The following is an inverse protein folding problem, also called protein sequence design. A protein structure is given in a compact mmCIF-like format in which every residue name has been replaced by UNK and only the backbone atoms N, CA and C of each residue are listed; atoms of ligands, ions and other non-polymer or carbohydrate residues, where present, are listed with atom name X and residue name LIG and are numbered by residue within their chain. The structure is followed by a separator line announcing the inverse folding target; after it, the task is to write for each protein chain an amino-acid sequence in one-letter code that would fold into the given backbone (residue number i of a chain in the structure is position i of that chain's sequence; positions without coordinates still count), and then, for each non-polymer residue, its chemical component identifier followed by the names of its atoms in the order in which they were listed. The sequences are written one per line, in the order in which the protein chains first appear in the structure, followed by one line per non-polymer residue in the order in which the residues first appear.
data_IF_337980100559
#
_entry.id   IF_337980100559
#
_cell.length_a   1.000
_cell.length_b   1.000
_cell.length_c   1.000
_cell.angle_alpha   90.00
_cell.angle_beta   90.00
_cell.angle_gamma   90.00
#
_symmetry.space_group_name_H-M   'P 1'
#
loop_
_entity.id
_entity.type
_entity.pdbx_description
1 polymer ?
#
# COMPACT_ATOMS: atom_id res chain seq x y z
N UNK A 1 4.81 -24.07 -30.32
CA UNK A 1 3.80 -23.59 -29.51
C UNK A 1 4.42 -22.83 -28.38
N UNK A 2 5.81 -22.66 -28.01
CA UNK A 2 6.41 -21.75 -27.53
C UNK A 2 6.10 -19.64 -27.81
N UNK A 3 6.35 -19.80 -29.21
CA UNK A 3 5.85 -18.18 -29.04
C UNK A 3 5.14 -17.75 -29.26
N UNK A 4 4.10 -17.97 -29.25
CA UNK A 4 2.64 -17.40 -28.57
C UNK A 4 2.28 -17.21 -27.17
N UNK A 5 2.80 -17.98 -26.36
CA UNK A 5 2.72 -17.78 -24.96
C UNK A 5 3.86 -16.55 -24.04
N UNK A 6 4.91 -15.76 -25.07
CA UNK A 6 6.02 -15.01 -25.00
C UNK A 6 5.29 -13.62 -25.02
N UNK A 7 4.53 -13.76 -26.29
CA UNK A 7 3.88 -12.37 -27.29
C UNK A 7 2.44 -11.78 -25.91
N UNK A 8 1.74 -12.75 -25.51
CA UNK A 8 0.83 -12.80 -24.70
C UNK A 8 1.19 -12.16 -23.39
N UNK A 9 2.32 -12.57 -22.63
CA UNK A 9 2.77 -12.07 -21.47
C UNK A 9 3.31 -10.76 -21.58
N UNK A 10 3.92 -10.42 -22.57
CA UNK A 10 4.23 -8.88 -22.90
C UNK A 10 3.32 -7.67 -22.94
N UNK A 11 2.57 -8.45 -23.67
CA UNK A 11 1.00 -7.33 -24.22
C UNK A 11 0.06 -7.22 -22.59
N UNK A 12 0.40 -8.35 -22.04
CA UNK A 12 -0.33 -8.20 -20.29
C UNK A 12 0.45 -7.20 -19.19
N UNK A 13 1.73 -7.11 -19.18
CA UNK A 13 2.39 -6.25 -19.01
C UNK A 13 2.44 -4.65 -19.20
N UNK A 14 2.60 -4.53 -20.69
CA UNK A 14 2.02 -3.04 -20.87
C UNK A 14 0.73 -2.69 -20.23
N UNK A 15 -0.17 -3.63 -20.49
CA UNK A 15 -1.20 -3.12 -20.27
C UNK A 15 -1.69 -2.64 -18.70
N UNK A 16 -1.15 -3.49 -17.47
CA UNK A 16 -0.93 -3.12 -16.32
C UNK A 16 -0.10 -2.12 -15.83
N UNK A 17 1.48 -1.75 -16.50
CA UNK A 17 1.77 -0.38 -16.26
C UNK A 17 1.31 0.48 -16.80
N UNK A 18 0.39 0.26 -17.70
CA UNK A 18 -0.05 1.97 -18.21
C UNK A 18 -1.51 2.38 -17.27
N UNK A 19 -2.61 1.17 -16.83
CA UNK A 19 -3.41 1.62 -15.94
C UNK A 19 -2.95 1.73 -14.11
N UNK A 20 -2.19 1.78 -14.05
CA UNK A 20 -0.78 1.71 -12.82
C UNK A 20 -0.64 3.20 -12.55
N UNK A 21 0.14 3.93 -13.90
CA UNK A 21 0.69 5.04 -14.16
C UNK A 21 -0.86 5.92 -14.35
N UNK A 22 -1.76 5.63 -14.91
CA UNK A 22 -3.24 6.86 -15.22
C UNK A 22 -3.87 6.69 -13.91
N UNK A 23 -4.10 5.62 -12.60
CA UNK A 23 -4.18 5.95 -11.56
C UNK A 23 -3.35 6.61 -10.42
N UNK A 24 -1.96 6.75 -10.65
CA UNK A 24 -0.93 7.78 -9.76
C UNK A 24 -1.54 8.65 -10.37
N UNK A 25 -1.61 9.28 -11.87
CA UNK A 25 -2.05 10.76 -12.61
C UNK A 25 -3.53 10.88 -12.19
N UNK A 26 -4.15 10.19 -11.95
CA UNK A 26 -5.79 11.23 -11.25
C UNK A 26 -5.46 11.18 -10.20
N UNK A 27 -4.97 10.27 -9.32
CA UNK A 27 -4.88 10.93 -7.55
C UNK A 27 -3.75 11.94 -7.49
N UNK A 28 -3.13 11.88 -8.37
CA UNK A 28 -2.08 13.11 -8.23
C UNK A 28 -2.20 14.36 -8.95
N UNK A 29 -3.47 14.20 -9.99
CA UNK A 29 -4.18 15.47 -10.52
C UNK A 29 -4.11 16.73 -9.63
N UNK A 30 -4.30 17.92 -10.52
CA UNK A 30 -4.51 19.72 -9.85
C UNK A 30 -5.92 19.41 -9.08
N UNK A 31 -7.01 18.33 -9.64
CA UNK A 31 -8.36 18.36 -9.39
C UNK A 31 -8.58 17.85 -7.81
N UNK A 32 -7.52 16.94 -7.48
CA UNK A 32 -7.39 16.12 -5.92
C UNK A 32 -6.78 17.23 -5.36
N UNK A 33 -6.44 18.42 -5.27
CA UNK A 33 -6.27 19.46 -4.78
C UNK A 33 -5.00 18.92 -3.40
N UNK A 34 -4.50 17.78 -3.78
CA UNK A 34 -3.29 17.31 -2.83
C UNK A 34 -3.67 16.63 -1.46
N UNK A 35 -5.19 16.56 -1.67
CA UNK A 35 -5.80 14.95 -0.98
C UNK A 35 -5.61 15.44 0.67
N UNK A 36 -5.77 16.70 1.14
CA UNK A 36 -5.52 16.51 2.78
C UNK A 36 -7.30 16.37 3.16
N UNK A 37 -7.01 15.43 4.09
CA UNK A 37 -7.98 15.06 5.41
C UNK A 37 -8.98 16.04 4.98
N UNK A 38 -10.25 15.85 4.76
CA UNK A 38 -11.72 16.34 4.92
C UNK A 38 -11.47 17.56 4.09
N UNK A 39 -10.73 16.91 3.04
CA UNK A 39 -10.67 18.43 1.80
C UNK A 39 -11.85 17.90 0.49
N UNK A 40 -11.95 18.71 -0.45
CA UNK A 40 -13.14 18.36 -1.11
C UNK A 40 -12.30 17.83 -2.12
N UNK A 41 -10.93 17.73 -2.30
CA UNK A 41 -9.80 16.58 -2.92
C UNK A 41 -9.79 15.42 -2.57
N UNK A 42 -9.54 15.32 -1.15
CA UNK A 42 -9.80 13.59 -0.13
C UNK A 42 -11.61 12.89 -0.78
N UNK A 43 -12.19 13.89 -0.63
CA UNK A 43 -13.68 13.52 -1.82
C UNK A 43 -13.71 12.50 -2.80
N UNK A 44 -12.78 13.63 -3.63
CA UNK A 44 -12.54 13.28 -4.84
C UNK A 44 -12.03 11.87 -5.06
N UNK A 45 -10.94 11.81 -4.04
CA UNK A 45 -10.00 10.46 -4.17
C UNK A 45 -10.63 9.45 -3.79
N UNK A 46 -11.34 9.58 -2.71
CA UNK A 46 -12.57 8.35 -1.84
C UNK A 46 -13.84 8.07 -3.39
N UNK A 47 -14.24 8.96 -3.98
CA UNK A 47 -15.36 8.97 -5.03
C UNK A 47 -14.34 7.83 -5.99
N UNK A 48 -13.13 8.26 -6.95
CA UNK A 48 -12.27 7.69 -7.30
C UNK A 48 -11.90 6.27 -6.80
N UNK A 49 -11.57 6.11 -5.68
CA UNK A 49 -10.97 4.71 -5.26
C UNK A 49 -12.80 3.73 -5.22
N UNK A 50 -13.27 4.53 -4.63
CA UNK A 50 -14.74 3.75 -5.12
C UNK A 50 -15.38 2.90 -6.02
N UNK A 51 -15.15 3.73 -7.08
CA UNK A 51 -15.74 3.55 -8.79
C UNK A 51 -14.77 2.57 -9.13
N UNK A 52 -13.37 2.55 -8.86
CA UNK A 52 -12.57 1.70 -8.90
C UNK A 52 -12.51 0.14 -8.41
N UNK A 53 -13.05 -0.11 -6.71
CA UNK A 53 -13.29 -0.98 -6.11
C UNK A 53 -14.63 -1.66 -6.67
N UNK A 54 -15.69 -1.00 -7.23
CA UNK A 54 -16.86 -0.94 -8.02
C UNK A 54 -16.62 -1.68 -9.14
N UNK A 55 -15.60 -1.42 -9.72
CA UNK A 55 -15.38 -1.82 -11.38
C UNK A 55 -14.88 -2.88 -11.27
N UNK A 56 -14.05 -3.61 -9.96
CA UNK A 56 -13.34 -4.63 -10.32
C UNK A 56 -14.20 -5.54 -9.20
N UNK A 57 -15.73 -5.18 -9.16
CA UNK A 57 -16.69 -6.20 -8.41
C UNK A 57 -15.93 -6.70 -6.77
N UNK A 58 -15.78 -5.66 -6.65
CA UNK A 58 -15.37 -5.69 -4.84
C UNK A 58 -16.64 -5.32 -3.86
N UNK A 59 -16.48 -6.66 -2.72
CA UNK A 59 -17.54 -6.54 -1.97
C UNK A 59 -16.93 -5.25 -1.23
N UNK A 60 -18.45 -4.70 -0.48
CA UNK A 60 -18.49 -4.12 0.39
C UNK A 60 -18.69 -4.95 2.45
N UNK A 61 -17.77 -3.93 2.99
CA UNK A 61 -18.97 -4.27 4.52
C UNK A 61 -20.11 -3.21 4.78
N UNK A 62 -20.58 -3.62 5.11
CA UNK A 62 -21.89 -3.06 6.29
C UNK A 62 -22.66 -2.03 4.84
N UNK A 63 -22.87 -2.70 2.93
CA UNK A 63 -23.31 -1.99 2.56
C UNK A 63 -22.63 -0.55 1.75
N UNK A 64 -21.18 -0.40 2.03
CA UNK A 64 -20.44 0.63 1.61
C UNK A 64 -18.91 0.64 1.82
N UNK A 65 -17.98 1.21 0.89
CA UNK A 65 -17.07 1.59 0.78
C UNK A 65 -16.21 2.16 1.82
N UNK A 66 -17.34 3.14 2.95
CA UNK A 66 -16.28 3.84 3.91
C UNK A 66 -16.43 3.85 4.90
N UNK A 67 -15.47 3.87 6.12
CA UNK A 67 -15.04 3.86 7.52
C UNK A 67 -14.96 5.23 7.40
N UNK A 68 -15.89 5.47 8.51
CA UNK A 68 -16.11 6.71 9.12
C UNK A 68 -15.51 6.61 10.20
N UNK A 69 -14.37 7.75 10.75
CA UNK A 69 -13.60 7.97 12.33
C UNK A 69 -13.39 8.89 12.62
N UNK A 70 -13.19 9.26 13.80
CA UNK A 70 -13.06 10.84 14.21
C UNK A 70 -11.36 10.97 15.50
N UNK A 71 -10.75 11.59 14.87
CA UNK A 71 -9.91 11.67 16.06
C UNK A 71 -9.27 13.08 16.06
N UNK A 72 -8.46 12.83 17.50
CA UNK A 72 -8.45 14.65 18.00
C UNK A 72 -7.64 15.18 17.43
N UNK A 73 -7.16 16.53 17.38
CA UNK A 73 -6.12 17.25 17.16
C UNK A 73 -6.86 19.12 17.63
N UNK A 74 -6.08 19.81 17.52
CA UNK A 74 -6.75 20.84 18.11
C UNK A 74 -8.53 20.97 18.10
N UNK A 75 -8.94 20.68 17.45
CA UNK A 75 -10.54 20.00 17.19
C UNK A 75 -10.57 18.65 16.19
N UNK A 76 -11.75 18.02 16.86
CA UNK A 76 -12.35 16.83 16.82
C UNK A 76 -12.06 17.18 15.17
N UNK A 77 -11.81 16.13 14.16
CA UNK A 77 -11.60 15.93 12.82
C UNK A 77 -12.06 14.63 12.27
N UNK A 78 -12.97 14.65 11.33
CA UNK A 78 -13.53 13.61 10.53
C UNK A 78 -12.43 12.70 9.57
N UNK A 79 -12.01 11.66 9.62
CA UNK A 79 -11.46 11.21 7.95
C UNK A 79 -12.39 9.68 7.94
N UNK A 80 -11.90 9.27 6.68
CA UNK A 80 -12.79 8.26 6.25
C UNK A 80 -11.76 7.11 5.29
N UNK A 81 -11.47 6.14 6.01
CA UNK A 81 -11.00 5.17 5.36
C UNK A 81 -11.30 4.33 3.83
N UNK A 82 -11.30 4.24 2.80
CA UNK A 82 -12.05 3.43 1.62
C UNK A 82 -11.59 1.57 2.07
N UNK A 83 -12.73 1.25 2.10
CA UNK A 83 -12.50 -0.34 2.04
C UNK A 83 -13.38 -1.45 1.32
N UNK A 84 -12.44 -2.39 0.67
CA UNK A 84 -13.42 -3.29 -0.22
C UNK A 84 -12.53 -4.29 0.14
N UNK A 85 -12.91 -5.40 -0.29
CA UNK A 85 -12.57 -6.97 -0.12
C UNK A 85 -13.38 -8.09 -1.05
N UNK A 86 -11.99 -8.97 -1.24
CA UNK A 86 -11.81 -10.38 -2.10
C UNK A 86 -12.13 -11.54 -1.47
N UNK A 87 -13.23 -12.12 -1.45
CA UNK A 87 -13.15 -13.20 -0.54
C UNK A 87 -12.57 -14.27 -0.99
N UNK A 88 -12.05 -15.13 -0.53
CA UNK A 88 -10.84 -16.69 -0.57
C UNK A 88 -11.44 -17.68 -0.76
N UNK A 89 -10.87 -18.47 -1.20
CA UNK A 89 -11.29 -20.01 -1.68
C UNK A 89 -10.80 -21.11 -0.49
N UNK A 90 -9.87 -20.78 0.19
CA UNK A 90 -8.85 -21.68 0.88
C UNK A 90 -9.27 -21.44 2.29
N UNK A 91 -9.10 -20.59 2.65
CA UNK A 91 -8.80 -19.70 4.22
C UNK A 91 -9.93 -18.80 3.61
N UNK A 92 -11.29 -18.80 3.65
CA UNK A 92 -12.15 -17.50 3.89
C UNK A 92 -12.04 -16.75 5.08
N UNK A 93 -12.17 -17.01 6.12
CA UNK A 93 -12.26 -16.39 7.63
C UNK A 93 -10.47 -15.67 7.83
N UNK A 94 -9.69 -16.19 6.53
CA UNK A 94 -8.14 -15.36 7.35
C UNK A 94 -7.91 -14.28 6.30
N UNK A 95 -7.95 -13.38 6.62
CA UNK A 95 -7.42 -11.28 5.65
C UNK A 95 -6.37 -11.90 5.96
N UNK A 96 -5.63 -11.18 5.04
CA UNK A 96 -4.26 -10.14 4.50
C UNK A 96 -5.05 -8.82 4.12
N UNK A 97 -4.23 -7.92 4.87
CA UNK A 97 -5.19 -6.44 4.51
C UNK A 97 -3.46 -5.78 4.16
N UNK A 98 -4.14 -5.37 2.73
CA UNK A 98 -3.30 -4.75 1.99
C UNK A 98 -3.51 -3.09 1.87
N UNK A 99 -2.64 -2.62 2.30
CA UNK A 99 -2.92 -0.47 3.00
C UNK A 99 -2.15 0.12 2.38
N UNK A 100 -2.60 1.23 1.62
CA UNK A 100 -1.63 2.32 1.43
C UNK A 100 -2.85 3.75 1.88
N UNK A 101 -1.99 4.72 2.49
CA UNK A 101 -2.88 5.82 2.23
C UNK A 101 -2.84 7.07 1.15
N UNK A 102 -4.36 7.14 1.42
CA UNK A 102 -4.77 8.03 0.43
C UNK A 102 -4.74 9.72 0.30
N UNK A 103 -4.63 10.17 1.51
CA UNK A 103 -4.31 11.40 1.89
C UNK A 103 -3.34 12.11 1.89
N UNK A 104 -3.04 13.35 1.51
CA UNK A 104 -1.50 13.68 1.47
C UNK A 104 -2.01 15.27 2.14
N UNK A 105 -0.71 16.44 1.45
CA UNK A 105 -0.30 17.93 2.60
C UNK A 105 -1.54 18.78 1.93
N UNK A 106 -2.77 18.58 1.44
CA UNK A 106 -3.45 19.49 0.41
C UNK A 106 -2.47 20.26 -0.07
N UNK A 107 -2.92 21.75 -0.14
CA UNK A 107 -3.41 22.89 -0.92
C UNK A 107 -2.53 24.11 0.27
N UNK A 108 -1.20 24.89 -0.02
CA UNK A 108 -0.68 26.27 0.86
C UNK A 108 -0.78 27.09 0.08
N UNK A 109 -2.12 28.31 -0.05
CA UNK A 109 -2.17 29.20 -0.88
C UNK A 109 -2.45 28.90 -2.42
N UNK A 110 -1.44 28.97 -3.21
CA UNK A 110 -1.49 28.85 -4.82
C UNK A 110 -0.51 27.27 -5.17
N UNK A 111 0.04 26.50 -3.90
CA UNK A 111 0.55 25.85 -4.58
C UNK A 111 0.45 24.39 -3.86
N UNK A 112 -0.17 23.93 -4.92
CA UNK A 112 -0.74 22.02 -4.47
C UNK A 112 0.90 21.07 -4.35
N UNK A 113 0.41 19.99 -2.86
CA UNK A 113 1.05 19.10 -2.78
C UNK A 113 0.64 17.93 -3.20
N UNK A 114 1.19 17.57 -4.52
CA UNK A 114 0.67 16.52 -5.15
C UNK A 114 0.55 15.09 -5.10
N UNK A 115 1.62 14.96 -4.11
CA UNK A 115 1.32 13.39 -3.61
C UNK A 115 1.88 12.32 -4.38
N UNK A 116 2.45 12.27 -5.29
CA UNK A 116 2.47 11.25 -6.70
C UNK A 116 3.15 9.79 -6.28
N UNK A 117 4.45 10.51 -5.26
CA UNK A 117 5.01 9.33 -4.82
C UNK A 117 3.98 9.03 -3.50
N UNK A 118 4.13 10.25 -3.05
CA UNK A 118 3.60 9.96 -1.71
C UNK A 118 2.04 10.90 -1.44
N UNK A 119 1.07 9.51 -1.26
CA UNK A 119 1.52 8.01 -2.02
C UNK A 119 0.24 7.90 -2.63
N UNK A 120 0.30 8.56 -3.90
CA UNK A 120 -0.62 7.82 -5.24
C UNK A 120 -0.11 6.62 -5.29
N UNK A 121 1.23 6.49 -4.91
CA UNK A 121 1.95 5.28 -5.86
C UNK A 121 1.82 4.14 -5.23
N UNK A 122 1.60 4.18 -3.62
CA UNK A 122 1.04 3.20 -3.23
C UNK A 122 -0.43 2.18 -3.61
N UNK A 123 -1.23 3.50 -3.18
CA UNK A 123 -2.48 3.61 -3.45
C UNK A 123 -3.29 2.55 -5.22
N UNK A 124 -2.38 3.77 -6.33
CA UNK A 124 -2.42 2.33 -7.33
C UNK A 124 -2.07 1.28 -7.35
N UNK A 125 -0.97 0.64 -6.93
CA UNK A 125 -0.48 -0.58 -6.42
C UNK A 125 -1.48 -1.05 -5.38
N UNK A 126 -2.25 -0.61 -4.32
CA UNK A 126 -3.26 -1.22 -4.13
C UNK A 126 -4.33 -2.13 -5.12
N UNK A 127 -4.61 -0.87 -5.95
CA UNK A 127 -5.69 -0.90 -6.53
C UNK A 127 -5.60 -2.17 -7.87
N UNK A 128 -3.99 -1.95 -8.08
CA UNK A 128 -3.40 -2.98 -9.13
C UNK A 128 -3.49 -4.40 -8.59
N UNK A 129 -2.92 -4.42 -7.55
CA UNK A 129 -3.64 -5.59 -6.84
C UNK A 129 -4.74 -6.33 -6.59
N UNK A 130 -5.50 -5.44 -6.01
CA UNK A 130 -7.07 -5.61 -5.94
C UNK A 130 -7.26 -6.23 -7.37
N UNK A 131 -6.96 -5.59 -8.85
CA UNK A 131 -7.21 -6.44 -10.31
C UNK A 131 -7.01 -7.36 -10.63
N UNK A 132 -5.81 -7.87 -10.17
CA UNK A 132 -5.11 -8.95 -10.15
C UNK A 132 -5.62 -10.52 -9.42
N UNK A 133 -6.18 -10.04 -8.24
CA UNK A 133 -6.91 -10.78 -7.14
C UNK A 133 -8.25 -10.84 -7.39
N UNK A 134 -8.94 -9.95 -8.18
CA UNK A 134 -10.40 -10.36 -8.74
C UNK A 134 -10.25 -10.92 -9.79
N UNK A 135 -9.27 -11.51 -10.59
CA UNK A 135 -9.25 -12.42 -11.95
C UNK A 135 -8.95 -13.19 -11.31
N UNK A 136 -8.80 -14.01 -10.36
CA UNK A 136 -8.49 -15.34 -9.61
C UNK A 136 -9.31 -15.88 -8.39
N UNK A 137 -9.31 -16.73 -7.77
CA UNK A 137 -10.08 -17.34 -6.78
C UNK A 137 -8.76 -17.04 -5.88
N UNK A 138 -8.18 -16.26 -4.98
CA UNK A 138 -7.49 -16.24 -3.80
C UNK A 138 -7.05 -17.21 -2.84
N UNK A 139 -6.19 -17.71 -2.11
CA UNK A 139 -6.40 -18.52 -0.91
C UNK A 139 -7.17 -17.53 0.40
N UNK A 140 -6.55 -16.72 0.64
CA UNK A 140 -6.72 -15.86 1.77
C UNK A 140 -7.98 -14.85 1.11
N UNK A 141 -8.84 -14.34 2.17
CA UNK A 141 -9.99 -13.23 1.75
C UNK A 141 -8.48 -12.21 1.90
N UNK A 142 -9.20 -11.23 1.26
CA UNK A 142 -8.38 -9.90 0.79
C UNK A 142 -8.62 -8.77 1.39
N UNK A 143 -8.44 -7.95 2.37
CA UNK A 143 -9.30 -6.31 2.42
C UNK A 143 -8.38 -5.32 1.76
N UNK A 144 -8.85 -4.78 0.92
CA UNK A 144 -8.28 -3.59 0.22
C UNK A 144 -8.62 -1.95 1.31
N UNK A 145 -7.52 -1.86 2.02
CA UNK A 145 -7.56 -0.41 2.89
C UNK A 145 -7.05 0.50 2.42
N UNK A 146 -7.32 1.57 2.15
CA UNK A 146 -7.06 2.84 1.70
C UNK A 146 -7.07 4.08 2.71
N UNK A 147 -6.11 4.17 3.26
CA UNK A 147 -6.69 5.03 4.69
C UNK A 147 -6.29 6.25 4.64
N UNK A 148 -7.20 7.45 5.41
CA UNK A 148 -7.29 8.33 5.47
C UNK A 148 -6.37 8.81 6.91
N UNK A 149 -5.70 10.28 6.67
CA UNK A 149 -5.43 10.83 7.77
C UNK A 149 -3.86 10.18 8.56
N UNK A 150 -3.01 9.13 7.44
CA UNK A 150 -1.72 8.70 7.68
C UNK A 150 -0.75 10.11 8.12
N UNK A 151 -0.60 10.85 7.13
CA UNK A 151 -0.32 12.69 7.61
C UNK A 151 -0.13 13.25 8.93
N UNK A 152 -1.43 13.05 9.45
CA UNK A 152 -1.97 13.48 10.58
C UNK A 152 -1.22 12.83 11.51
N UNK A 153 -1.33 11.47 11.60
CA UNK A 153 -0.25 10.56 12.51
C UNK A 153 -1.08 9.08 12.59
N UNK A 154 -1.41 8.49 11.22
CA UNK A 154 -1.64 7.06 10.88
C UNK A 154 -3.05 6.91 11.74
N UNK A 155 -3.94 8.35 11.75
CA UNK A 155 -5.06 7.61 11.88
C UNK A 155 -6.33 6.69 11.84
N UNK A 156 -6.02 6.74 10.29
CA UNK A 156 -7.11 5.66 9.56
C UNK A 156 -6.33 4.69 10.01
N UNK A 157 -5.46 4.30 9.76
CA UNK A 157 -4.94 2.70 10.60
C UNK A 157 -5.42 2.53 11.54
N UNK A 158 -5.21 3.47 12.62
CA UNK A 158 -5.43 3.11 14.14
C UNK A 158 -6.91 3.29 14.28
N UNK A 159 -7.77 3.86 13.64
CA UNK A 159 -9.05 3.37 13.63
C UNK A 159 -9.24 2.69 13.10
N UNK A 160 -9.30 1.53 11.85
CA UNK A 160 -9.24 0.46 11.28
C UNK A 160 -8.83 -0.68 12.35
N UNK A 161 -7.45 0.05 13.07
CA UNK A 161 -7.19 -1.30 14.13
C UNK A 161 -8.22 -1.72 15.77
N UNK A 162 -8.37 0.08 15.33
CA UNK A 162 -9.57 0.05 16.57
C UNK A 162 -11.04 -0.60 16.54
N UNK A 163 -11.48 -0.69 15.12
CA UNK A 163 -12.78 -1.27 14.66
C UNK A 163 -12.74 -1.60 13.35
N UNK A 164 -12.10 -3.15 13.29
CA UNK A 164 -12.02 -3.62 12.15
C UNK A 164 -13.66 -3.90 11.75
N UNK A 165 -13.58 -4.37 10.54
CA UNK A 165 -14.87 -4.95 10.17
C UNK A 165 -14.80 -6.57 10.05
N UNK A 166 -13.96 -6.86 10.66
CA UNK A 166 -13.54 -8.80 11.00
C UNK A 166 -12.81 -8.70 11.98
N UNK A 167 -13.13 -9.86 12.98
CA UNK A 167 -12.17 -9.84 13.99
C UNK A 167 -10.65 -9.59 13.91
N UNK A 168 -9.53 -9.05 14.28
CA UNK A 168 -8.35 -8.83 14.59
C UNK A 168 -7.48 -10.49 14.70
N UNK A 169 -8.55 -11.44 15.37
CA UNK A 169 -7.67 -12.58 14.97
C UNK A 169 -7.63 -13.19 14.03
N UNK A 170 -8.28 -12.79 13.09
CA UNK A 170 -8.81 -13.43 11.70
C UNK A 170 -7.93 -12.47 10.66
N UNK A 171 -6.95 -11.67 11.08
CA UNK A 171 -6.46 -10.89 9.83
C UNK A 171 -4.75 -11.37 10.16
N UNK A 172 -4.14 -11.83 9.00
CA UNK A 172 -3.10 -13.56 9.32
C UNK A 172 -2.04 -12.12 9.36
N UNK A 173 -1.67 -11.11 8.32
CA UNK A 173 -1.00 -10.29 8.17
C UNK A 173 -1.34 -9.03 7.26
N UNK A 174 -0.73 -7.72 7.90
CA UNK A 174 -0.68 -6.77 6.84
C UNK A 174 0.54 -6.13 5.59
N UNK A 175 -0.08 -6.07 4.66
CA UNK A 175 0.96 -5.52 3.62
C UNK A 175 0.66 -4.37 3.05
N UNK A 176 1.57 -3.21 3.73
CA UNK A 176 1.48 -1.91 3.88
C UNK A 176 2.40 -1.13 2.11
N UNK A 177 1.68 -0.71 1.69
CA UNK A 177 2.76 0.21 0.34
C UNK A 177 2.70 1.87 0.43
N UNK A 178 4.05 2.05 0.62
CA UNK A 178 4.16 3.65 0.51
C UNK A 178 5.56 4.18 0.22
N UNK A 179 5.37 4.86 -0.73
CA UNK A 179 6.30 5.61 -1.78
C UNK A 179 7.15 4.29 -2.52
N UNK A 180 6.20 3.60 -3.41
CA UNK A 180 6.68 2.84 -4.31
C UNK A 180 7.39 3.02 -5.82
N UNK A 181 6.86 4.46 -6.12
CA UNK A 181 7.32 4.99 -7.50
C UNK A 181 8.58 5.74 -7.49
N UNK A 182 9.09 5.94 -6.67
CA UNK A 182 10.40 6.20 -7.01
C UNK A 182 11.93 5.50 -6.40
N UNK A 183 12.50 5.27 -6.92
CA UNK A 183 13.87 4.88 -6.00
C UNK A 183 14.81 5.67 -5.25
N UNK A 184 14.33 6.97 -4.91
CA UNK A 184 15.51 7.77 -4.23
C UNK A 184 16.58 7.87 -4.74
N UNK A 185 17.27 8.78 -3.81
CA UNK A 185 18.98 8.86 -3.68
C UNK A 185 19.95 7.57 -3.81
N UNK A 186 19.01 6.51 -3.02
CA UNK A 186 20.29 5.03 -3.14
C UNK A 186 19.35 3.94 -4.38
N UNK A 187 18.47 4.67 -5.32
CA UNK A 187 17.96 3.48 -5.82
C UNK A 187 17.41 2.00 -5.42
N UNK A 188 17.10 2.03 -4.40
CA UNK A 188 16.30 1.03 -3.66
C UNK A 188 15.10 1.27 -3.26
N UNK A 189 14.33 0.00 -3.68
CA UNK A 189 12.96 -0.55 -2.97
C UNK A 189 13.35 -0.84 -1.45
N UNK A 190 12.56 -0.69 -0.36
CA UNK A 190 13.26 -1.08 0.85
C UNK A 190 12.13 -2.26 1.09
N UNK A 191 11.95 -3.46 2.02
CA UNK A 191 11.31 -4.03 2.44
C UNK A 191 11.11 -4.24 4.15
N UNK A 192 10.74 -4.01 4.93
CA UNK A 192 10.62 -4.62 6.56
C UNK A 192 9.50 -5.71 6.59
N UNK A 193 9.32 -6.48 7.69
CA UNK A 193 8.99 -7.04 8.57
C UNK A 193 9.47 -8.74 7.62
N UNK A 194 10.28 -8.88 6.61
CA UNK A 194 10.24 -9.78 5.81
C UNK A 194 11.23 -10.45 6.88
N UNK A 195 12.42 -10.41 7.78
CA UNK A 195 12.70 -11.45 8.57
C UNK A 195 12.00 -12.50 9.27
N UNK A 196 10.90 -12.18 9.51
CA UNK A 196 9.74 -13.31 9.63
C UNK A 196 9.60 -14.55 8.78
N UNK A 197 9.93 -14.26 7.39
CA UNK A 197 9.99 -15.43 6.46
C UNK A 197 11.03 -15.33 5.84
N UNK A 198 12.29 -16.25 6.18
CA UNK A 198 13.66 -16.06 5.22
C UNK A 198 13.25 -16.58 4.18
N UNK A 199 12.40 -17.80 3.77
CA UNK A 199 12.40 -18.59 2.65
C UNK A 199 11.91 -16.82 1.27
N UNK A 200 10.71 -16.15 1.70
CA UNK A 200 10.59 -14.99 1.25
C UNK A 200 11.64 -14.03 0.60
N UNK A 201 12.39 -14.07 1.62
CA UNK A 201 13.50 -12.95 1.36
C UNK A 201 14.51 -13.61 0.60
N UNK A 202 14.93 -14.97 0.81
CA UNK A 202 15.79 -15.62 -0.52
C UNK A 202 15.32 -15.38 -1.84
N UNK A 203 13.80 -15.76 -1.58
CA UNK A 203 13.35 -15.70 -3.02
C UNK A 203 13.41 -14.32 -3.98
N UNK A 204 12.92 -13.43 -3.03
CA UNK A 204 13.15 -11.61 -3.37
C UNK A 204 14.32 -11.48 -3.78
N UNK A 205 15.95 -11.94 -2.56
CA UNK A 205 17.03 -11.22 -2.67
C UNK A 205 17.49 -11.73 -4.34
N UNK A 206 17.19 -13.24 -4.62
CA UNK A 206 17.39 -13.84 -5.93
C UNK A 206 17.23 -12.70 -7.33
N UNK A 207 15.86 -12.47 -7.34
CA UNK A 207 15.55 -11.85 -8.15
C UNK A 207 15.37 -10.15 -8.38
N UNK A 208 14.98 -9.88 -7.29
CA UNK A 208 15.16 -7.93 -7.09
C UNK A 208 16.52 -7.79 -6.58
N UNK A 209 17.26 -7.15 -7.06
CA UNK A 209 19.00 -6.70 -6.79
C UNK A 209 18.68 -5.49 -6.43
N UNK A 210 17.19 -4.93 -6.59
CA UNK A 210 17.40 -3.37 -6.20
C UNK A 210 16.45 -3.12 -4.89
N UNK A 211 15.66 -4.59 -4.17
CA UNK A 211 15.52 -4.52 -3.20
C UNK A 211 16.13 -4.67 -1.78
N UNK A 212 15.94 -3.89 -1.03
CA UNK A 212 16.93 -4.14 -0.03
C UNK A 212 15.97 -4.26 1.50
N UNK A 213 16.62 -5.67 2.02
CA UNK A 213 15.51 -5.77 3.13
C UNK A 213 15.94 -4.89 4.57
N UNK A 214 15.04 -4.30 5.52
CA UNK A 214 15.86 -3.25 6.80
C UNK A 214 15.29 -4.32 8.17
N UNK A 215 15.97 -4.48 9.00
CA UNK A 215 15.95 -4.66 10.15
C UNK A 215 14.42 -4.59 10.41
N UNK A 216 14.09 -5.67 11.56
CA UNK A 216 12.44 -5.09 12.33
C UNK A 216 12.77 -4.08 13.69
N UNK A 217 13.73 -3.82 13.69
CA UNK A 217 13.58 -2.78 14.80
C UNK A 217 15.06 -1.79 14.66
N UNK A 218 15.13 -0.86 15.08
CA UNK A 218 16.30 0.20 14.75
C UNK A 218 16.96 0.95 13.64
N UNK A 219 17.10 1.99 13.23
CA UNK A 219 17.77 2.17 12.25
C UNK A 219 18.68 1.75 11.84
N UNK A 220 18.93 1.45 10.27
CA UNK A 220 20.24 1.05 9.87
C UNK A 220 21.61 1.92 10.47
N UNK A 221 22.38 0.34 10.70
CA UNK A 221 24.16 1.04 11.52
C UNK A 221 24.43 2.22 10.94
N UNK A 222 24.43 2.51 9.68
CA UNK A 222 25.34 3.00 8.57
C UNK A 222 25.17 4.07 8.14
N UNK A 223 23.80 4.89 8.38
CA UNK A 223 23.09 6.12 8.32
C UNK A 223 23.17 7.50 9.14
N UNK A 224 24.09 7.98 8.96
CA UNK A 224 24.20 9.35 9.51
C UNK A 224 23.53 10.45 8.56
N UNK A 225 22.16 10.15 9.87
CA UNK A 225 20.82 11.17 9.40
C UNK A 225 20.69 11.05 10.54
N UNK A 226 20.61 12.28 11.77
CA UNK A 226 19.76 12.55 12.81
C UNK A 226 18.23 12.07 13.11
N UNK A 227 17.75 11.82 11.96
CA UNK A 227 16.59 11.01 11.95
C UNK A 227 16.70 9.78 12.31
N UNK A 228 16.38 9.15 13.51
CA UNK A 228 16.12 7.69 14.11
C UNK A 228 14.83 7.64 12.82
N UNK A 229 14.89 6.90 11.94
CA UNK A 229 13.35 6.31 11.22
C UNK A 229 13.60 5.30 12.15
N UNK A 230 11.49 4.97 12.79
CA UNK A 230 11.48 3.92 13.62
C UNK A 230 10.57 3.02 12.42
N UNK A 231 11.42 2.11 11.56
CA UNK A 231 10.67 1.53 10.57
C UNK A 231 9.41 0.62 10.92
N UNK A 232 9.35 -0.06 12.38
CA UNK A 232 8.07 -0.62 12.71
C UNK A 232 7.09 0.64 12.79
N UNK A 233 6.66 1.79 12.44
CA UNK A 233 5.82 2.48 12.79
C UNK A 233 5.73 3.89 11.92
N UNK A 234 7.05 3.81 10.87
CA UNK A 234 7.03 4.59 9.92
C UNK A 234 5.67 4.79 8.76
N UNK A 235 4.72 4.22 8.73
CA UNK A 235 4.07 4.53 7.83
C UNK A 235 2.59 3.25 8.53
N UNK A 236 1.26 3.18 7.59
CA UNK A 236 0.10 2.36 8.36
C UNK A 236 0.22 1.20 8.74
N UNK A 237 1.23 0.47 8.71
CA UNK A 237 1.35 -1.08 9.28
C UNK A 237 2.02 -0.97 11.09
N UNK A 238 2.16 0.67 11.35
CA UNK A 238 2.22 0.96 12.85
C UNK A 238 1.96 -0.13 13.54
N UNK A 239 0.41 0.73 13.48
CA UNK A 239 -1.01 -0.14 14.04
C UNK A 239 -1.34 -1.21 14.12
N UNK A 240 -1.14 -1.82 12.92
CA UNK A 240 -1.18 -3.55 12.74
C UNK A 240 0.10 -3.89 13.56
N UNK A 241 1.42 -3.52 13.76
CA UNK A 241 2.03 -3.84 14.11
C UNK A 241 2.35 -4.13 15.66
N UNK A 242 1.63 -2.95 16.60
CA UNK A 242 1.67 -2.61 17.65
C UNK A 242 -0.03 -3.62 18.24
N UNK A 243 -0.45 -4.00 17.88
CA UNK A 243 -1.71 -5.03 17.77
C UNK A 243 -0.99 -6.67 17.89
N UNK A 244 -0.19 -6.60 17.45
CA UNK A 244 0.67 -8.12 16.94
C UNK A 244 0.39 -9.04 15.91
N UNK A 245 -0.44 -7.86 14.76
CA UNK A 245 -0.41 -8.60 13.88
C UNK A 245 0.62 -8.43 12.71
N UNK A 246 1.55 -9.86 11.93
CA UNK A 246 2.42 -9.87 11.27
C UNK A 246 2.44 -8.55 9.82
N UNK A 247 3.66 -8.27 9.59
CA UNK A 247 3.26 -7.18 8.45
C UNK A 247 4.37 -7.23 7.78
N UNK A 248 4.74 -6.84 6.08
CA UNK A 248 5.39 -6.66 5.00
C UNK A 248 5.08 -4.92 5.27
N UNK A 249 6.22 -4.57 5.03
CA UNK A 249 5.94 -2.96 4.20
C UNK A 249 7.19 -2.87 3.39
N UNK A 250 6.53 -2.33 2.42
CA UNK A 250 7.07 -1.97 0.73
C UNK A 250 7.37 -0.41 0.65
N UNK A 251 8.25 0.15 0.67
CA UNK A 251 8.24 1.21 0.59
C UNK A 251 9.32 1.79 -0.03
N UNK A 252 9.91 3.44 -0.44
CA UNK A 252 10.73 4.37 -0.69
C UNK A 252 11.33 4.98 0.29
N UNK A 253 12.72 5.38 -0.03
CA UNK A 253 13.40 6.85 1.02
C UNK A 253 12.94 7.68 0.19
N UNK A 254 12.53 8.95 1.16
CA UNK A 254 12.76 10.61 1.37
C UNK A 254 13.27 10.45 -0.16
N UNK A 255 12.96 11.43 -1.22
CA UNK A 255 13.41 11.76 -2.31
C UNK A 255 13.29 13.76 -2.04
N UNK A 256 14.40 14.17 -3.13
CA UNK A 256 14.34 15.81 -2.79
C UNK A 256 13.04 16.17 -3.12
N UNK A 257 11.93 15.94 -3.63
CA UNK A 257 10.71 15.86 -3.86
C UNK A 257 9.69 15.85 -2.64
N UNK A 258 10.11 14.70 -1.62
CA UNK A 258 9.57 14.54 -0.58
C UNK A 258 8.59 15.53 0.21
N UNK A 259 7.76 15.80 -0.02
CA UNK A 259 6.63 16.41 1.08
C UNK A 259 6.65 18.00 0.29
N UNK A 260 6.81 18.03 -0.97
CA UNK A 260 6.85 19.21 -1.92
C UNK A 260 5.74 19.61 -2.94
N UNK A 261 5.68 20.56 -3.69
CA UNK A 261 4.54 20.49 -4.66
C UNK A 261 5.46 19.54 -6.49
N UNK A 262 6.59 19.75 -5.86
CA UNK A 262 7.37 18.97 -7.04
C UNK A 262 7.13 17.37 -7.32
N UNK A 263 5.92 16.44 -5.92
CA UNK A 263 6.23 15.69 -6.16
C UNK A 263 4.96 15.27 -7.31
N UNK A 264 5.34 15.26 -8.51
CA UNK A 264 4.15 15.37 -9.78
C UNK A 264 4.43 13.59 -10.06
N UNK A 265 3.00 13.34 -11.03
CA UNK A 265 3.23 11.84 -11.72
C UNK A 265 4.41 12.41 -12.70
N UNK A 266 4.49 13.33 -13.65
CA UNK A 266 5.67 13.29 -14.01
C UNK A 266 7.47 12.70 -13.67
N UNK A 267 7.19 13.09 -12.30
CA UNK A 267 8.54 12.58 -11.51
C UNK A 267 8.74 10.80 -11.55
N UNK A 268 7.64 10.24 -11.23
CA UNK A 268 7.43 8.47 -11.32
C UNK A 268 8.38 8.00 -12.30
N UNK A 269 8.76 7.31 -11.55
CA UNK A 269 10.30 6.17 -12.38
C UNK A 269 8.95 4.92 -13.06
N UNK A 270 8.88 4.68 -14.18
CA UNK A 270 8.12 3.59 -14.61
C UNK A 270 9.02 2.51 -14.64
N UNK A 271 9.98 2.29 -14.37
CA UNK A 271 10.71 1.00 -14.30
C UNK A 271 11.17 0.79 -12.89
N UNK A 272 11.26 1.56 -12.10
CA UNK A 272 11.23 1.30 -10.79
C UNK A 272 9.80 0.77 -10.43
N UNK A 273 8.43 1.66 -10.85
CA UNK A 273 7.62 1.34 -10.00
C UNK A 273 7.45 0.16 -10.55
N UNK A 274 7.63 -0.78 -12.00
CA UNK A 274 7.23 -1.79 -12.83
C UNK A 274 7.83 -2.74 -11.87
N UNK A 275 9.46 -2.80 -11.49
CA UNK A 275 9.92 -3.25 -10.20
C UNK A 275 9.34 -3.64 -9.50
N UNK A 276 9.23 -2.96 -8.69
CA UNK A 276 8.41 -2.30 -7.46
C UNK A 276 7.26 -3.69 -7.10
N UNK A 277 6.26 -3.53 -8.24
CA UNK A 277 5.21 -4.16 -8.41
C UNK A 277 5.24 -5.43 -8.66
N UNK A 278 6.47 -5.80 -9.42
CA UNK A 278 6.53 -6.98 -10.02
C UNK A 278 7.12 -7.95 -8.54
N UNK A 279 7.56 -7.38 -7.64
CA UNK A 279 8.39 -7.54 -6.56
C UNK A 279 7.25 -8.05 -5.36
N UNK A 280 6.50 -6.63 -4.94
CA UNK A 280 5.08 -6.79 -4.49
C UNK A 280 4.31 -8.22 -4.80
N UNK A 281 3.61 -8.37 -6.38
CA UNK A 281 3.05 -9.68 -6.45
C UNK A 281 3.80 -10.65 -6.51
N UNK A 282 4.99 -10.68 -6.29
CA UNK A 282 6.12 -12.09 -6.19
C UNK A 282 5.92 -12.41 -4.47
N UNK A 283 5.68 -11.13 -3.96
CA UNK A 283 5.57 -11.32 -2.29
C UNK A 283 3.99 -11.87 -2.36
N UNK A 284 2.76 -11.32 -2.71
CA UNK A 284 1.15 -11.87 -2.69
C UNK A 284 1.42 -13.22 -3.08
N UNK A 285 2.24 -13.68 -4.27
CA UNK A 285 2.10 -15.38 -4.45
C UNK A 285 2.47 -15.96 -3.85
N UNK A 286 3.77 -15.62 -3.15
CA UNK A 286 4.39 -16.27 -1.95
C UNK A 286 3.69 -16.88 -0.63
N UNK A 287 2.69 -15.42 -0.41
CA UNK A 287 1.78 -15.53 0.83
C UNK A 287 0.65 -16.49 0.30
N UNK A 288 -0.13 -16.66 -0.99
CA UNK A 288 -0.48 -17.17 -1.61
C UNK A 288 -0.45 -18.60 -1.25
N UNK A 289 0.72 -19.36 -1.48
CA UNK A 289 1.25 -20.85 -1.47
C UNK A 289 1.16 -21.23 0.44
N UNK A 290 1.11 -20.25 1.28
CA UNK A 290 1.84 -20.57 2.75
C UNK A 290 0.42 -20.67 3.68
N UNK A 291 0.75 -21.98 4.36
CA UNK A 291 -0.62 -21.76 5.39
C UNK A 291 -0.71 -20.74 6.41
N UNK A 292 -1.67 -20.33 7.01
CA UNK A 292 -1.99 -18.96 8.13
C UNK A 292 -1.06 -19.63 9.45
N UNK A 293 -0.75 -20.50 9.53
CA UNK A 293 0.08 -20.56 10.83
C UNK A 293 1.84 -20.34 10.67
N UNK A 294 1.98 -19.81 9.18
CA UNK A 294 3.29 -19.51 8.81
C UNK A 294 3.30 -18.27 8.90
N UNK A 295 2.16 -17.63 8.14
CA UNK A 295 1.81 -16.19 8.44
C UNK A 295 1.50 -15.39 9.39
N UNK A 296 1.00 -16.00 10.29
CA UNK A 296 0.51 -15.85 11.70
C UNK A 296 2.20 -15.86 12.83
N UNK A 297 2.87 -16.69 12.50
CA UNK A 297 4.70 -16.47 13.30
C UNK A 297 4.21 -17.56 14.04
N UNK A 298 3.34 -18.37 14.13
CA UNK A 298 3.27 -19.40 14.94
C UNK A 298 4.50 -20.71 14.28
N UNK A 299 5.42 -20.55 14.78
CA UNK A 299 6.25 -21.38 14.73
C UNK A 299 5.86 -23.13 14.80
N UNK A 300 6.36 -23.66 13.97
CA UNK A 300 5.85 -25.12 13.57
C UNK A 300 6.72 -25.63 14.59
#
# INVERSE_FOLDING_TARGET
MIRQFCCVLLLVVHSVSAQLLEDIRQLSSADMQGRETGSAGAELARRFIGERYQSLGLASFDGGYQQTFLYAGWQEKAGVNMLAYRQGCLYPQQYIVVSAHYDHLGQTGRSIFYGADDNASGVAALLELAARLSEVCPAYSYIFLATDAEENGLYGSKAFVANPPVALSHIVLNLNLDMIGRAGKRGRLYLTGARRYPALMSQLHAEFSKLQFLPHSGPPRNVRSNMRYNWPEASDHGPFHRAGIPYLFFGGHEHADYHTPEDTWQRIEPDFLAMAMQAIWHTVQWLEQQPPAVLNGQRQ
#
